data_IF_447263203663
#
_entry.id   IF_447263203663
#
_cell.length_a   1.000
_cell.length_b   1.000
_cell.length_c   1.000
_cell.angle_alpha   90.00
_cell.angle_beta   90.00
_cell.angle_gamma   90.00
#
_symmetry.space_group_name_H-M   'P 1'
#
loop_
_entity.id
_entity.type
_entity.pdbx_description
1 polymer ?
#
# COMPACT_ATOMS: atom_id res chain seq x y z
N UNK A 1 -12.56 32.00 -34.46
CA UNK A 1 -11.96 31.99 -32.56
C UNK A 1 -12.41 30.52 -32.18
N UNK A 2 -11.57 29.91 -31.68
CA UNK A 2 -11.55 28.37 -31.08
C UNK A 2 -12.19 28.42 -29.72
N UNK A 3 -12.93 27.37 -29.89
CA UNK A 3 -13.28 26.68 -28.37
C UNK A 3 -12.99 25.06 -29.02
N UNK A 4 -11.86 24.67 -27.81
CA UNK A 4 -11.77 22.82 -28.19
C UNK A 4 -12.73 22.38 -27.38
N UNK A 5 -13.05 21.48 -27.50
CA UNK A 5 -14.23 20.64 -26.94
C UNK A 5 -13.16 20.50 -25.56
N UNK A 6 -13.83 19.74 -24.38
CA UNK A 6 -13.45 19.41 -22.90
C UNK A 6 -12.77 18.27 -22.90
N UNK A 7 -12.17 17.59 -24.23
CA UNK A 7 -11.30 16.13 -23.90
C UNK A 7 -10.06 16.33 -22.64
N UNK A 8 -10.00 15.66 -21.90
CA UNK A 8 -9.12 15.22 -21.13
C UNK A 8 -8.42 16.10 -20.60
N UNK A 9 -8.88 16.62 -19.50
CA UNK A 9 -7.78 17.23 -17.90
C UNK A 9 -7.75 15.37 -17.38
N UNK A 10 -6.70 15.39 -17.92
CA UNK A 10 -5.70 14.06 -17.05
C UNK A 10 -4.98 14.69 -15.82
N UNK A 11 -6.28 14.87 -14.67
CA UNK A 11 -6.03 15.45 -13.26
C UNK A 11 -4.90 14.42 -12.64
N UNK A 12 -3.23 14.96 -12.70
CA UNK A 12 -2.84 14.06 -12.24
C UNK A 12 -2.36 14.28 -10.95
N UNK A 13 -3.36 13.56 -9.58
CA UNK A 13 -3.05 13.75 -8.33
C UNK A 13 -1.77 13.46 -7.77
N UNK A 14 -1.28 14.09 -7.37
CA UNK A 14 0.24 12.92 -6.45
C UNK A 14 -0.32 12.06 -5.50
N UNK A 15 0.21 10.72 -5.93
CA UNK A 15 -0.29 9.78 -5.29
C UNK A 15 0.51 9.48 -3.74
N UNK A 16 -0.48 10.14 -2.99
CA UNK A 16 -0.15 10.19 -1.47
C UNK A 16 0.09 8.47 -1.28
N UNK A 17 -0.28 7.42 -2.28
CA UNK A 17 0.06 6.74 -1.76
C UNK A 17 1.14 5.69 -1.71
N UNK A 18 1.40 5.65 -0.50
CA UNK A 18 3.24 4.83 -0.44
C UNK A 18 3.16 3.46 -1.34
N UNK A 19 2.87 3.47 -2.68
CA UNK A 19 3.15 2.21 -3.32
C UNK A 19 4.34 1.69 -3.13
N UNK A 20 4.76 0.40 -3.32
CA UNK A 20 5.99 0.42 -2.77
C UNK A 20 6.27 -1.01 -3.48
N UNK A 21 7.38 -0.96 -4.34
CA UNK A 21 7.70 -2.20 -5.07
C UNK A 21 8.72 -2.78 -4.76
N UNK A 22 8.27 -4.41 -4.23
CA UNK A 22 9.43 -5.26 -4.04
C UNK A 22 9.23 -6.55 -4.72
N UNK A 23 10.81 -6.95 -4.72
CA UNK A 23 11.35 -7.78 -5.54
C UNK A 23 11.80 -9.36 -4.84
N UNK A 24 11.21 -10.10 -5.33
CA UNK A 24 10.94 -11.48 -4.82
C UNK A 24 11.29 -12.69 -5.41
N UNK A 25 12.12 -13.05 -5.91
CA UNK A 25 12.07 -14.35 -6.72
C UNK A 25 11.57 -14.21 -8.12
N UNK A 26 12.19 -12.95 -8.68
CA UNK A 26 12.10 -12.77 -10.09
C UNK A 26 10.57 -12.19 -10.05
N UNK A 27 9.64 -12.10 -9.34
CA UNK A 27 8.64 -11.58 -9.50
C UNK A 27 8.39 -10.23 -9.02
N UNK A 28 7.22 -9.11 -8.81
CA UNK A 28 7.29 -7.99 -8.35
C UNK A 28 6.06 -8.17 -7.62
N UNK A 29 6.12 -7.07 -5.83
CA UNK A 29 4.77 -6.92 -5.53
C UNK A 29 4.65 -5.54 -5.50
N UNK A 30 3.61 -5.06 -4.80
CA UNK A 30 2.87 -4.05 -5.34
C UNK A 30 2.45 -3.75 -3.60
N UNK A 31 3.03 -3.07 -2.89
CA UNK A 31 2.30 -2.90 -1.38
C UNK A 31 1.79 -1.40 -1.36
N UNK A 32 0.37 -1.11 -0.66
CA UNK A 32 -0.14 0.13 -0.84
C UNK A 32 -0.36 -0.54 1.01
N UNK A 33 0.56 0.38 2.04
CA UNK A 33 0.61 0.23 3.19
C UNK A 33 -0.87 1.01 4.06
N UNK A 34 -1.35 2.55 3.06
CA UNK A 34 -2.42 2.95 3.55
C UNK A 34 -3.81 1.81 3.50
N UNK A 35 -4.04 1.10 1.97
CA UNK A 35 -4.73 0.64 1.82
C UNK A 35 -5.06 -1.28 2.52
N UNK A 36 -3.41 -1.45 3.26
CA UNK A 36 -3.16 -2.37 3.70
C UNK A 36 -3.58 -3.72 2.60
N UNK A 37 -3.03 -3.45 1.47
CA UNK A 37 -3.06 -4.75 0.03
C UNK A 37 -1.69 -4.75 -0.06
N UNK A 38 -1.64 -6.05 -0.91
CA UNK A 38 -0.31 -6.62 -1.50
C UNK A 38 -0.80 -7.44 -2.68
N UNK A 39 -0.27 -7.29 -3.90
CA UNK A 39 -0.62 -8.29 -4.65
C UNK A 39 -0.25 -9.96 -4.58
N UNK A 40 0.23 -10.00 -3.76
CA UNK A 40 0.61 -11.44 -2.91
C UNK A 40 -0.74 -12.07 -2.30
N UNK A 41 -1.63 -10.92 -2.58
CA UNK A 41 -3.17 -11.46 -1.74
C UNK A 41 -3.33 -11.49 0.22
N UNK A 42 -1.91 -11.53 0.56
CA UNK A 42 -2.08 -11.84 1.71
C UNK A 42 -2.37 -10.91 2.67
N UNK A 43 -1.92 -9.54 2.43
CA UNK A 43 -2.27 -8.67 3.12
C UNK A 43 -3.13 -7.94 3.49
N UNK A 44 -4.39 -8.36 2.41
CA UNK A 44 -5.95 -8.19 2.49
C UNK A 44 -6.32 -9.27 3.05
N UNK A 45 -6.46 -10.79 3.00
CA UNK A 45 -6.78 -11.62 3.75
C UNK A 45 -6.75 -11.96 5.57
N UNK A 46 -5.17 -11.31 5.55
CA UNK A 46 -4.69 -12.11 6.82
C UNK A 46 -5.06 -10.82 7.60
N UNK A 47 -5.78 -9.97 7.32
CA UNK A 47 -5.67 -8.38 8.04
C UNK A 47 -4.13 -8.08 8.70
N UNK A 48 -3.51 -8.52 8.49
CA UNK A 48 -1.62 -8.12 9.10
C UNK A 48 -0.93 -7.98 8.35
N UNK A 49 0.15 -7.10 7.82
CA UNK A 49 1.49 -6.88 6.95
C UNK A 49 1.63 -8.42 6.67
N UNK A 50 2.20 -8.53 5.00
CA UNK A 50 2.77 -9.97 5.03
C UNK A 50 3.83 -9.77 4.83
N UNK A 51 4.73 -10.57 4.24
CA UNK A 51 6.10 -10.35 4.22
C UNK A 51 6.67 -9.11 3.43
N UNK A 52 6.23 -8.97 2.42
CA UNK A 52 6.40 -7.79 1.50
C UNK A 52 6.19 -6.52 2.16
N UNK A 53 4.87 -6.53 3.12
CA UNK A 53 5.01 -4.79 3.30
C UNK A 53 5.59 -4.75 4.84
N UNK A 54 6.04 -6.02 5.28
CA UNK A 54 7.25 -5.86 6.75
C UNK A 54 8.37 -5.50 6.08
N UNK A 55 9.01 -5.91 4.73
CA UNK A 55 10.29 -5.21 4.12
C UNK A 55 10.10 -4.09 4.01
N UNK A 56 8.90 -3.67 3.36
CA UNK A 56 8.62 -2.07 2.98
C UNK A 56 8.85 -0.98 4.29
N UNK A 57 8.30 -1.58 5.45
CA UNK A 57 8.06 -1.05 6.49
C UNK A 57 9.24 -0.98 7.37
N UNK A 58 10.29 -1.86 7.13
CA UNK A 58 11.51 -1.89 7.48
C UNK A 58 12.77 -1.06 6.71
N UNK A 59 12.40 -1.01 5.59
CA UNK A 59 12.85 -0.15 4.39
C UNK A 59 12.65 1.34 4.78
N UNK A 60 11.41 1.63 5.77
CA UNK A 60 11.42 3.07 6.04
C UNK A 60 11.84 3.40 7.32
N UNK A 61 11.96 2.73 8.04
CA UNK A 61 12.87 2.84 9.70
C UNK A 61 11.56 2.56 10.80
N UNK A 62 10.33 2.07 9.91
CA UNK A 62 8.82 1.92 10.83
C UNK A 62 8.98 0.77 11.57
N UNK A 63 8.75 1.38 12.86
CA UNK A 63 8.95 0.30 14.13
C UNK A 63 7.41 -0.42 14.29
N UNK A 64 6.79 0.59 14.26
CA UNK A 64 5.51 0.52 15.07
C UNK A 64 4.69 0.05 13.62
N UNK A 65 3.89 -1.52 13.69
CA UNK A 65 3.45 -1.90 13.05
C UNK A 65 1.42 -1.89 13.46
N UNK A 66 1.55 -1.35 14.64
CA UNK A 66 0.45 -1.27 14.61
C UNK A 66 -0.60 -0.76 13.68
N UNK A 67 -0.74 0.37 13.25
CA UNK A 67 -1.32 1.03 12.34
C UNK A 67 -1.69 0.49 11.01
N UNK A 68 -0.67 -0.54 10.60
CA UNK A 68 -0.85 -1.25 9.46
C UNK A 68 -1.43 -2.39 9.31
N UNK A 69 -1.53 -2.86 10.81
CA UNK A 69 -2.62 -3.89 10.91
C UNK A 69 -4.36 -3.10 10.97
N UNK A 70 -4.99 -4.50 10.85
CA UNK A 70 -6.68 -4.21 10.91
C UNK A 70 -7.22 -4.20 12.29
N UNK A 71 -8.14 -3.22 12.54
CA UNK A 71 -8.75 -3.36 14.06
C UNK A 71 -8.64 -4.51 15.08
N UNK A 72 -9.02 -5.52 13.75
CA UNK A 72 -9.08 -6.59 14.70
C UNK A 72 -8.06 -7.12 15.54
N UNK A 73 -7.14 -7.00 15.08
CA UNK A 73 -5.83 -7.31 15.79
C UNK A 73 -5.29 -6.69 16.56
N UNK A 74 -5.99 -5.12 16.53
CA UNK A 74 -5.41 -3.81 17.86
C UNK A 74 -6.38 -3.82 18.88
N UNK A 75 -7.64 -4.74 18.68
CA UNK A 75 -8.61 -4.80 19.85
C UNK A 75 -8.30 -5.80 20.92
N UNK A 76 -7.30 -6.41 21.26
CA UNK A 76 -6.25 -7.21 21.72
C UNK A 76 -5.34 -7.13 22.39
N UNK A 77 -5.90 -5.23 23.34
CA UNK A 77 -4.65 -5.02 24.61
C UNK A 77 -4.29 -6.23 25.57
N UNK A 78 -3.61 -6.78 25.63
CA UNK A 78 -3.27 -7.18 26.53
C UNK A 78 -2.31 -6.55 27.74
#
# INVERSE_FOLDING_TARGET
>A
MSNLPRSELKQVVASSEFILLVYESGRRYIVRLERKTCNCGRFQLDAIPCAHAIAVLKSKNITDMHPHCSDYYIAVKI
#
